data_IF_649795443053
#
_entry.id   IF_649795443053
#
_cell.length_a   1.000
_cell.length_b   1.000
_cell.length_c   1.000
_cell.angle_alpha   90.00
_cell.angle_beta   90.00
_cell.angle_gamma   90.00
#
_symmetry.space_group_name_H-M   'P 1'
#
loop_
_entity.id
_entity.type
_entity.pdbx_description
1 polymer ?
#
# COMPACT_ATOMS: atom_id res chain seq x y z
N UNK A 1 -8.13 4.41 2.03
CA UNK A 1 -8.49 4.52 0.86
C UNK A 1 -7.66 5.32 -0.31
N UNK A 2 -7.49 4.78 -1.19
CA UNK A 2 -6.54 4.87 -2.21
C UNK A 2 -6.53 6.27 -3.39
N UNK A 3 -5.92 7.08 -3.24
CA UNK A 3 -5.69 8.28 -4.52
C UNK A 3 -4.48 7.88 -5.70
N UNK A 4 -5.05 7.23 -7.10
CA UNK A 4 -4.01 6.62 -7.94
C UNK A 4 -4.64 6.65 -9.13
N UNK A 5 -5.21 8.00 -9.78
CA UNK A 5 -6.14 8.40 -10.90
C UNK A 5 -6.29 7.89 -12.14
N UNK A 6 -7.64 6.92 -11.74
CA UNK A 6 -7.93 5.55 -12.48
C UNK A 6 -6.83 4.66 -12.83
N UNK A 7 -5.54 4.65 -11.89
CA UNK A 7 -4.48 3.74 -12.45
C UNK A 7 -4.34 2.22 -12.05
N UNK A 8 -5.67 2.27 -10.55
CA UNK A 8 -6.02 1.26 -9.92
C UNK A 8 -7.04 -0.08 -10.83
N UNK A 9 -5.99 -0.67 -11.51
CA UNK A 9 -6.82 -1.93 -12.38
C UNK A 9 -7.58 -3.36 -11.17
N UNK A 10 -6.53 -3.28 -9.66
CA UNK A 10 -7.26 -4.51 -9.71
C UNK A 10 -6.76 -4.11 -7.67
N UNK A 11 -7.92 -4.42 -6.87
CA UNK A 11 -7.97 -4.21 -5.18
C UNK A 11 -8.40 -5.26 -5.09
N UNK A 12 -7.86 -6.01 -3.83
CA UNK A 12 -8.68 -7.08 -3.16
C UNK A 12 -8.16 -6.90 -1.49
N UNK A 13 -9.22 -7.53 -0.74
CA UNK A 13 -8.91 -7.58 0.66
C UNK A 13 -8.94 -8.45 1.13
N UNK A 14 -7.47 -8.76 1.77
CA UNK A 14 -7.15 -10.23 2.33
C UNK A 14 -7.34 -10.18 3.22
N UNK A 15 -8.35 -10.23 4.51
CA UNK A 15 -8.23 -10.45 5.84
C UNK A 15 -7.32 -11.10 6.68
N UNK A 16 -7.57 -12.20 5.97
CA UNK A 16 -6.47 -13.12 6.57
C UNK A 16 -5.50 -12.78 6.98
N UNK A 17 -4.54 -12.51 5.84
CA UNK A 17 -3.06 -11.85 5.82
C UNK A 17 -2.94 -10.34 5.89
N UNK A 18 -4.74 -9.74 6.67
CA UNK A 18 -3.91 -8.23 7.49
C UNK A 18 -3.76 -7.49 6.43
N UNK A 19 -3.97 -7.74 4.51
CA UNK A 19 -3.35 -7.30 3.51
C UNK A 19 -4.46 -6.87 2.90
N UNK A 20 -4.10 -5.46 2.09
CA UNK A 20 -4.56 -5.04 0.73
C UNK A 20 -3.74 -5.03 -0.67
N UNK A 21 -4.14 -6.36 -1.30
CA UNK A 21 -3.23 -6.14 -2.32
C UNK A 21 -3.64 -5.60 -3.58
N UNK A 22 -2.81 -4.72 -4.98
CA UNK A 22 -3.54 -4.04 -5.17
C UNK A 22 -2.47 -4.16 -6.73
N UNK A 23 -2.84 -4.00 -7.98
CA UNK A 23 -2.66 -3.77 -8.94
C UNK A 23 -2.78 -2.24 -9.55
N UNK A 24 -1.91 -1.94 -9.89
CA UNK A 24 -2.08 -0.40 -10.73
C UNK A 24 -0.65 -0.09 -11.50
N UNK A 25 -1.35 0.36 -12.74
CA UNK A 25 -0.61 0.80 -13.88
C UNK A 25 0.15 1.85 -13.90
N UNK A 26 1.42 2.27 -14.63
CA UNK A 26 1.95 3.82 -14.55
C UNK A 26 2.96 3.38 -13.67
N UNK A 27 4.15 4.50 -13.79
CA UNK A 27 4.86 4.84 -12.70
C UNK A 27 4.78 5.99 -11.63
N UNK A 28 5.43 6.38 -10.94
CA UNK A 28 5.40 7.86 -10.11
C UNK A 28 5.22 7.53 -8.67
N UNK A 29 4.33 8.57 -7.81
CA UNK A 29 4.09 8.23 -6.17
C UNK A 29 2.67 7.71 -6.21
N UNK A 30 2.61 6.82 -5.36
CA UNK A 30 1.39 6.11 -5.04
C UNK A 30 1.38 6.69 -3.26
N UNK A 31 -0.36 7.31 -3.36
CA UNK A 31 -0.82 7.42 -2.01
C UNK A 31 -2.24 6.80 -1.35
N UNK A 32 -1.86 6.10 -0.23
CA UNK A 32 -3.13 5.75 0.29
C UNK A 32 -3.26 6.17 1.66
N UNK A 33 -4.80 6.68 1.89
CA UNK A 33 -4.80 6.49 3.39
C UNK A 33 -5.20 5.30 4.38
N UNK A 34 -4.49 5.40 5.33
CA UNK A 34 -4.94 4.14 6.41
C UNK A 34 -5.23 4.73 7.35
N UNK A 35 -6.09 4.19 8.06
CA UNK A 35 -6.66 4.40 9.98
C UNK A 35 -5.38 4.20 10.76
N UNK A 36 -4.37 3.23 10.42
CA UNK A 36 -3.34 2.81 11.34
C UNK A 36 -2.20 2.96 10.74
N UNK A 37 -0.88 3.25 10.67
CA UNK A 37 0.22 3.16 10.24
C UNK A 37 0.79 1.63 9.73
N UNK A 38 0.65 1.64 8.74
CA UNK A 38 0.74 0.29 8.16
C UNK A 38 2.33 -0.70 8.28
N UNK A 39 2.47 -1.87 8.74
CA UNK A 39 3.60 -2.09 9.16
C UNK A 39 4.49 -2.45 8.44
N UNK A 40 4.44 -2.67 6.73
CA UNK A 40 5.25 -3.12 5.81
C UNK A 40 4.43 -2.73 4.48
N UNK A 41 5.08 -3.00 3.81
CA UNK A 41 4.97 -2.48 2.02
C UNK A 41 5.61 -3.53 1.33
N UNK A 42 5.18 -4.24 0.65
CA UNK A 42 5.70 -5.15 -0.43
C UNK A 42 4.63 -4.99 -1.93
N UNK A 43 6.12 -4.47 -3.10
CA UNK A 43 6.31 -4.41 -3.69
C UNK A 43 6.96 -5.72 -4.83
N UNK A 44 6.33 -6.59 -5.75
CA UNK A 44 6.36 -7.76 -6.28
C UNK A 44 7.27 -9.06 -5.67
N UNK A 45 6.56 -8.90 -4.24
CA UNK A 45 6.94 -9.87 -2.88
C UNK A 45 8.44 -9.37 -2.44
N UNK A 46 8.64 -7.63 -2.83
CA UNK A 46 9.89 -7.74 -1.98
C UNK A 46 9.40 -6.55 -1.36
N UNK A 47 10.03 -6.37 0.22
CA UNK A 47 9.88 -5.56 1.35
C UNK A 47 10.46 -4.02 0.22
N UNK A 48 9.48 -2.63 0.57
CA UNK A 48 10.35 -1.57 0.15
C UNK A 48 9.39 -0.45 1.30
N UNK A 49 10.36 -0.07 1.62
CA UNK A 49 10.39 1.47 2.23
C UNK A 49 9.26 2.62 1.70
N UNK A 50 8.53 2.78 2.70
CA UNK A 50 7.27 3.95 2.97
C UNK A 50 7.51 5.00 3.65
N UNK A 51 6.99 5.91 3.51
CA UNK A 51 6.80 7.18 4.40
C UNK A 51 4.89 7.08 4.69
N UNK A 52 5.21 7.23 6.08
CA UNK A 52 3.40 7.52 6.62
C UNK A 52 3.55 8.89 7.57
N UNK A 53 2.87 9.74 7.31
CA UNK A 53 2.20 10.39 8.12
C UNK A 53 0.84 10.64 8.96
N UNK A 54 1.58 10.80 9.78
CA UNK A 54 0.53 10.41 10.83
C UNK A 54 -0.50 11.93 11.36
N UNK A 55 -0.58 12.78 10.90
CA UNK A 55 -1.37 14.06 10.60
C UNK A 55 -1.94 13.75 9.60
N UNK A 56 -2.08 13.48 8.88
CA UNK A 56 -2.57 13.38 6.92
C UNK A 56 -3.41 11.63 6.87
N UNK A 57 -2.67 10.86 7.73
CA UNK A 57 -2.66 9.59 8.05
C UNK A 57 -2.45 8.92 6.65
N UNK A 58 -1.61 9.53 5.87
CA UNK A 58 -1.43 9.19 4.28
C UNK A 58 -0.09 8.60 4.43
N UNK A 59 0.08 6.83 3.82
CA UNK A 59 1.21 6.68 3.08
C UNK A 59 1.49 6.89 1.63
N UNK A 60 3.07 7.32 1.69
CA UNK A 60 3.13 7.34 0.13
C UNK A 60 4.47 6.55 -0.06
N UNK A 61 4.43 5.86 -1.10
CA UNK A 61 6.16 5.28 -1.90
C UNK A 61 6.36 5.60 -3.45
N UNK A 62 7.51 5.75 -3.84
CA UNK A 62 7.89 5.72 -5.01
C UNK A 62 7.67 4.06 -5.47
N UNK A 63 6.46 4.39 -6.79
CA UNK A 63 6.77 3.10 -7.67
C UNK A 63 7.32 2.85 -9.14
N UNK A 64 7.89 1.77 -9.59
CA UNK A 64 7.16 1.31 -10.67
C UNK A 64 6.62 0.76 -11.36
N UNK A 65 5.56 0.42 -12.82
CA UNK A 65 4.98 -0.07 -13.24
C UNK A 65 4.59 -1.85 -12.42
N UNK A 66 4.37 -2.44 -11.66
CA UNK A 66 4.02 -3.49 -10.68
C UNK A 66 3.45 -3.74 -9.62
N UNK A 67 3.33 -4.79 -9.24
CA UNK A 67 2.39 -5.37 -8.38
C UNK A 67 2.39 -4.79 -6.92
N UNK A 68 1.59 -3.98 -6.39
CA UNK A 68 2.20 -3.46 -4.97
C UNK A 68 0.77 -4.70 -3.62
N UNK A 69 1.69 -4.78 -2.64
CA UNK A 69 0.54 -5.10 -1.68
C UNK A 69 1.27 -4.57 -0.21
N UNK A 70 0.24 -3.94 0.04
CA UNK A 70 0.19 -3.43 1.84
C UNK A 70 -0.70 -4.21 2.74
N UNK A 71 0.32 -4.49 3.65
CA UNK A 71 -0.33 -5.06 4.88
C UNK A 71 -0.32 -4.21 6.41
N UNK A 72 -1.17 -4.79 6.83
CA UNK A 72 -1.51 -4.02 8.23
C UNK A 72 -0.67 -5.48 9.45
N UNK A 73 0.77 -5.60 8.88
CA UNK A 73 1.49 -6.25 9.87
C UNK A 73 0.78 -6.75 11.44
N UNK A 74 0.42 -8.16 11.62
CA UNK A 74 -0.61 -7.90 13.47
C UNK A 74 1.69 -7.59 14.52
N UNK A 75 0.35 -7.03 14.90
CA UNK A 75 1.29 -6.23 16.12
C UNK A 75 1.21 -7.56 17.03
N UNK A 76 2.83 -8.01 17.32
CA UNK A 76 2.21 -9.42 17.84
C UNK A 76 1.92 -8.82 19.68
N UNK A 77 1.36 -10.10 19.79
CA UNK A 77 0.39 -10.22 21.11
C UNK A 77 0.91 -9.59 22.55
#
# INVERSE_FOLDING_TARGET
>A
MFNAGDAIEECAVDATAAAVPLRVLGCGRFGAYFSRRPARCVLDGADVGFTYDGDTRRTCLQWSPRWINLSQGQTGL
#
